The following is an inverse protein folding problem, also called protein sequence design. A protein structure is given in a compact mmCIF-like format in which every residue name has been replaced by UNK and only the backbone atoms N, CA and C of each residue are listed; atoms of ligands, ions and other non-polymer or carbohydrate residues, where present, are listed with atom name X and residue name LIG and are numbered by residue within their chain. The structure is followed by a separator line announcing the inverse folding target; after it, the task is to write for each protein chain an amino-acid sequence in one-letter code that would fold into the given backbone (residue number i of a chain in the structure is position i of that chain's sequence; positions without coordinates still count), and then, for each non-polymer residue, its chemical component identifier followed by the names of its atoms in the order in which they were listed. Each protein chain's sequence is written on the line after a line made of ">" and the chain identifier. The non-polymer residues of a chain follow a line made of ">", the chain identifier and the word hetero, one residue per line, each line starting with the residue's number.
data_IF_597697972118
#
_entry.id   IF_597697972118
#
_cell.length_a   1.000
_cell.length_b   1.000
_cell.length_c   1.000
_cell.angle_alpha   90.00
_cell.angle_beta   90.00
_cell.angle_gamma   90.00
#
_symmetry.space_group_name_H-M   'P 1'
#
loop_
_entity.id
_entity.type
_entity.pdbx_description
1 polymer ?
#
# COMPACT_ATOMS: atom_id res chain seq x y z
N UNK A 1 10.44 -35.67 3.00
CA UNK A 1 9.95 -34.93 2.13
C UNK A 1 10.16 -33.47 2.58
N UNK A 2 10.41 -33.13 1.67
CA UNK A 2 11.86 -31.35 1.73
C UNK A 2 10.51 -30.84 1.26
N UNK A 3 9.49 -29.83 1.98
CA UNK A 3 8.45 -29.00 1.53
C UNK A 3 9.77 -27.93 1.13
N UNK A 4 10.06 -27.16 0.23
CA UNK A 4 10.62 -26.31 -0.52
C UNK A 4 10.16 -24.69 0.92
N UNK A 5 10.73 -24.02 1.45
CA UNK A 5 10.48 -23.07 2.43
C UNK A 5 9.50 -22.12 1.56
N UNK A 6 9.56 -21.95 0.18
CA UNK A 6 9.07 -20.86 -0.76
C UNK A 6 7.68 -21.45 -0.91
N UNK A 7 7.13 -23.01 -0.86
CA UNK A 7 5.88 -23.01 -1.16
C UNK A 7 5.24 -22.88 0.27
N UNK A 8 5.67 -22.73 1.37
CA UNK A 8 4.99 -22.37 2.81
C UNK A 8 4.30 -20.73 2.45
N UNK A 9 5.68 -19.82 1.84
CA UNK A 9 5.68 -18.81 1.36
C UNK A 9 4.30 -18.14 0.80
N UNK A 10 4.48 -18.93 -0.06
CA UNK A 10 3.06 -18.92 -1.54
C UNK A 10 1.54 -19.26 -0.46
N UNK A 11 1.86 -20.23 0.62
CA UNK A 11 0.61 -20.41 0.84
C UNK A 11 -0.38 -19.58 1.72
N UNK A 12 0.72 -18.82 2.35
CA UNK A 12 -0.12 -17.82 3.06
C UNK A 12 -0.50 -16.86 2.40
N UNK A 13 0.35 -16.12 1.32
CA UNK A 13 -0.56 -14.93 0.33
C UNK A 13 -1.23 -15.87 -0.01
N UNK A 14 -1.56 -16.61 -0.62
CA UNK A 14 -2.30 -17.52 -1.51
C UNK A 14 -3.79 -17.63 -0.32
N UNK A 15 -3.44 -17.91 0.53
CA UNK A 15 -3.98 -18.08 1.52
C UNK A 15 -4.96 -16.84 2.15
N UNK A 16 -4.33 -15.56 2.24
CA UNK A 16 -4.60 -14.05 1.86
C UNK A 16 -5.58 -13.58 0.96
N UNK A 17 -5.24 -14.06 -0.05
CA UNK A 17 -5.72 -14.08 -2.09
C UNK A 17 -7.50 -14.47 -1.78
N UNK A 18 -7.30 -15.83 -1.20
CA UNK A 18 -8.04 -16.68 -1.69
C UNK A 18 -9.21 -16.37 -0.45
N UNK A 19 -8.95 -15.83 0.98
CA UNK A 19 -9.44 -15.08 1.57
C UNK A 19 -10.74 -13.13 0.96
N UNK A 20 -9.88 -13.41 0.12
CA UNK A 20 -9.95 -11.70 -0.48
C UNK A 20 -11.41 -12.45 -1.78
N UNK A 21 -11.06 -13.27 -2.25
CA UNK A 21 -11.39 -13.91 -3.55
C UNK A 21 -12.92 -14.50 -3.22
N UNK A 22 -12.45 -15.50 -2.38
CA UNK A 22 -13.50 -15.97 -2.02
C UNK A 22 -14.80 -15.35 -1.36
N UNK A 23 -16.28 -15.29 -2.23
CA UNK A 23 -17.19 -14.80 -1.89
C UNK A 23 -17.88 -15.80 -0.66
N UNK A 24 -18.13 -15.37 0.49
CA UNK A 24 -18.61 -15.79 1.75
C UNK A 24 -20.32 -15.27 1.74
N UNK A 25 -20.84 -16.54 1.09
CA UNK A 25 -22.24 -16.16 1.46
C UNK A 25 -22.61 -16.07 3.16
N UNK A 26 -22.62 -15.01 3.78
CA UNK A 26 -23.83 -15.02 4.59
C UNK A 26 -23.60 -13.24 5.14
N UNK A 27 -24.80 -12.35 5.58
CA UNK A 27 -24.81 -11.65 5.91
C UNK A 27 -24.10 -11.07 7.17
N UNK A 28 -23.84 -9.95 7.30
CA UNK A 28 -22.97 -9.35 8.61
C UNK A 28 -23.79 -7.95 8.79
N UNK A 29 -25.45 -7.67 9.08
CA UNK A 29 -26.20 -6.69 9.03
C UNK A 29 -25.24 -5.19 9.66
N UNK A 30 -25.48 -4.15 9.07
CA UNK A 30 -24.64 -3.01 9.71
C UNK A 30 -24.92 -3.05 10.92
N UNK A 31 -23.55 -3.24 11.85
CA UNK A 31 -23.60 -2.59 13.42
C UNK A 31 -23.35 -1.16 13.13
N UNK A 32 -24.00 -0.12 12.72
CA UNK A 32 -23.48 1.34 13.13
C UNK A 32 -24.99 1.39 14.09
N UNK A 33 -24.88 1.47 15.27
CA UNK A 33 -25.87 1.98 16.04
C UNK A 33 -26.65 2.94 16.27
N UNK A 34 -28.19 2.80 16.20
CA UNK A 34 -28.85 4.34 16.02
C UNK A 34 -28.43 4.70 17.86
N UNK A 35 -28.22 6.07 17.47
CA UNK A 35 -27.72 7.13 18.87
C UNK A 35 -29.01 6.87 19.48
N UNK A 36 -29.43 7.40 20.79
CA UNK A 36 -30.75 7.22 21.38
C UNK A 36 -31.43 8.93 21.60
N UNK A 37 -32.61 8.84 21.03
CA UNK A 37 -33.25 10.13 20.82
C UNK A 37 -33.73 10.60 22.60
N UNK A 38 -33.32 11.71 23.32
CA UNK A 38 -33.33 11.83 24.12
C UNK A 38 -33.32 13.69 23.90
N UNK A 39 -34.82 13.99 24.33
CA UNK A 39 -35.97 15.49 24.53
C UNK A 39 -35.58 16.19 25.65
N UNK A 40 -34.94 17.62 25.44
CA UNK A 40 -35.45 18.22 26.76
C UNK A 40 -35.07 19.40 26.07
N UNK A 41 -36.03 20.36 26.30
CA UNK A 41 -36.36 22.04 26.34
C UNK A 41 -35.71 22.53 27.61
N UNK A 42 -34.50 23.76 27.43
CA UNK A 42 -35.07 25.00 26.49
C UNK A 42 -34.17 26.31 26.87
N UNK A 43 -33.65 27.19 26.64
CA UNK A 43 -33.32 28.37 26.77
C UNK A 43 -32.80 29.13 25.97
N UNK A 44 -32.94 30.43 25.57
CA UNK A 44 -32.48 31.71 24.79
C UNK A 44 -31.52 32.03 25.23
N UNK A 45 -30.54 32.50 23.84
CA UNK A 45 -29.88 34.11 24.18
C UNK A 45 -29.23 34.19 22.53
N UNK A 46 -29.86 35.35 21.82
CA UNK A 46 -28.94 35.81 20.43
C UNK A 46 -28.29 35.96 20.32
N UNK A 47 -27.48 35.75 18.93
CA UNK A 47 -26.07 36.67 18.14
C UNK A 47 -26.14 35.88 16.74
N UNK A 48 -26.05 36.53 15.53
CA UNK A 48 -26.65 36.38 14.55
C UNK A 48 -25.25 35.80 13.82
N UNK A 49 -25.74 34.63 13.12
CA UNK A 49 -24.91 33.76 11.88
C UNK A 49 -25.18 34.23 10.71
N UNK A 50 -24.72 35.13 9.99
CA UNK A 50 -25.40 34.80 8.09
C UNK A 50 -25.10 33.67 7.68
N UNK A 51 -25.97 33.40 7.26
CA UNK A 51 -25.95 32.04 6.32
C UNK A 51 -25.12 32.21 5.08
N UNK A 52 -24.08 31.88 5.05
CA UNK A 52 -23.21 31.55 3.59
C UNK A 52 -23.39 30.16 3.36
N UNK A 53 -24.75 30.52 2.32
CA UNK A 53 -24.99 29.18 1.92
C UNK A 53 -23.70 28.51 0.89
N UNK A 54 -22.53 28.03 1.19
CA UNK A 54 -21.84 27.12 0.20
C UNK A 54 -22.29 25.82 -0.59
N UNK A 55 -22.99 25.92 -1.50
CA UNK A 55 -23.67 25.17 -2.49
C UNK A 55 -22.30 24.79 -2.85
N UNK A 56 -22.27 22.98 -1.96
CA UNK A 56 -21.11 22.58 -2.02
C UNK A 56 -21.24 21.90 -3.83
N UNK A 57 -20.74 22.08 -4.66
CA UNK A 57 -19.99 21.48 -5.94
C UNK A 57 -19.10 20.25 -5.43
N UNK A 58 -19.99 19.34 -5.93
CA UNK A 58 -19.37 18.15 -6.34
C UNK A 58 -18.44 18.26 -6.86
N UNK A 59 -17.62 18.76 -6.68
CA UNK A 59 -16.27 18.95 -7.35
C UNK A 59 -15.64 18.05 -7.28
N UNK A 60 -14.96 16.82 -8.08
CA UNK A 60 -14.35 16.12 -8.95
C UNK A 60 -12.58 16.55 -7.92
N UNK A 61 -12.37 16.69 -7.01
CA UNK A 61 -11.00 16.84 -6.30
C UNK A 61 -9.80 16.29 -7.60
N UNK A 62 -9.05 17.44 -7.98
CA UNK A 62 -8.08 16.89 -9.21
C UNK A 62 -7.25 15.84 -8.67
N UNK A 63 -6.56 14.83 -9.20
CA UNK A 63 -5.91 13.93 -8.83
C UNK A 63 -4.64 14.70 -8.02
N UNK A 64 -3.77 13.70 -7.06
CA UNK A 64 -3.03 14.53 -6.22
C UNK A 64 -1.52 15.13 -7.38
N UNK A 65 -1.25 14.26 -8.29
CA UNK A 65 -0.68 14.80 -9.32
C UNK A 65 -0.70 16.12 -10.17
N UNK A 66 -1.68 16.21 -10.26
CA UNK A 66 -2.38 17.16 -11.08
C UNK A 66 -2.08 18.67 -10.12
N UNK A 67 -2.10 18.15 -8.66
CA UNK A 67 -2.13 19.15 -7.67
C UNK A 67 -0.62 19.59 -7.66
N UNK A 68 0.18 18.61 -7.54
CA UNK A 68 1.49 18.87 -7.18
C UNK A 68 2.43 19.17 -8.66
N UNK A 69 1.70 19.18 -9.64
CA UNK A 69 1.93 20.09 -10.97
C UNK A 69 1.62 21.05 -11.37
N UNK A 70 0.52 21.50 -10.82
CA UNK A 70 -0.10 23.27 -10.61
C UNK A 70 0.59 23.68 -9.09
N UNK A 71 1.62 23.13 -8.81
CA UNK A 71 1.87 23.25 -7.78
C UNK A 71 0.92 24.12 -6.58
N UNK A 72 0.04 23.37 -6.97
CA UNK A 72 -1.07 23.50 -5.27
C UNK A 72 -0.68 22.88 -3.94
N UNK A 73 -0.63 23.00 -2.82
CA UNK A 73 -0.67 22.76 -1.82
C UNK A 73 -1.55 21.83 -1.28
N UNK A 74 -0.78 20.39 -1.51
CA UNK A 74 -2.01 19.20 -1.43
C UNK A 74 -2.46 19.18 0.42
N UNK A 75 -3.35 19.43 0.31
CA UNK A 75 -3.91 19.25 2.07
C UNK A 75 -3.91 17.43 2.14
N UNK A 76 -3.04 17.45 3.53
CA UNK A 76 -2.97 16.04 4.38
C UNK A 76 -4.73 15.28 4.29
N UNK A 77 -5.03 14.12 3.87
CA UNK A 77 -6.17 13.59 3.95
C UNK A 77 -6.14 12.53 4.78
N UNK A 78 -7.39 11.77 4.90
CA UNK A 78 -7.26 10.60 5.58
C UNK A 78 -8.30 9.70 5.13
N UNK A 79 -7.64 8.45 4.33
CA UNK A 79 -8.29 7.10 4.08
C UNK A 79 -8.56 6.07 4.91
N UNK A 80 -9.82 6.04 5.11
CA UNK A 80 -10.41 5.01 5.89
C UNK A 80 -10.13 3.48 5.81
N UNK A 81 -9.84 3.27 5.07
CA UNK A 81 -9.21 1.86 4.42
C UNK A 81 -7.96 1.90 2.96
N UNK A 82 -7.12 1.61 2.75
CA UNK A 82 -6.22 1.02 2.23
C UNK A 82 -5.34 -0.05 2.26
N UNK A 83 -4.85 -0.84 1.23
CA UNK A 83 -3.65 -2.10 1.48
C UNK A 83 -2.37 -1.41 1.02
N UNK A 84 -1.51 -1.62 2.18
CA UNK A 84 -0.36 -1.41 1.73
C UNK A 84 0.13 -2.77 1.86
N UNK A 85 1.57 -2.84 0.42
CA UNK A 85 2.30 -4.03 0.63
C UNK A 85 3.59 -3.32 0.74
N UNK A 86 4.82 -4.24 1.80
CA UNK A 86 6.04 -4.16 1.90
C UNK A 86 6.57 -5.38 1.01
N UNK A 87 8.25 -5.53 0.87
CA UNK A 87 8.93 -6.27 0.48
C UNK A 87 9.95 -6.00 0.82
N UNK A 88 10.72 -7.12 1.28
CA UNK A 88 12.38 -7.28 1.25
C UNK A 88 12.92 -8.03 0.65
N UNK A 89 14.37 -7.80 0.66
CA UNK A 89 15.25 -8.99 -0.48
C UNK A 89 15.52 -9.79 0.83
N UNK A 90 15.32 -11.16 0.44
CA UNK A 90 16.16 -12.28 1.48
C UNK A 90 17.58 -12.04 1.56
N UNK A 91 18.37 -11.97 2.35
CA UNK A 91 19.61 -12.28 2.21
C UNK A 91 20.50 -11.09 1.54
N UNK A 92 20.02 -10.09 1.31
CA UNK A 92 20.51 -8.85 0.74
C UNK A 92 21.30 -8.64 1.55
N UNK A 93 22.10 -8.15 2.50
CA UNK A 93 22.42 -7.99 3.37
C UNK A 93 24.09 -8.98 2.80
N UNK A 94 24.27 -9.83 2.76
CA UNK A 94 25.03 -11.44 2.40
C UNK A 94 25.47 -11.20 0.87
N UNK A 95 24.20 -10.93 0.27
CA UNK A 95 24.60 -10.54 -1.49
C UNK A 95 25.52 -9.35 -1.95
N UNK A 96 25.10 -8.12 -0.88
CA UNK A 96 26.01 -6.81 -1.24
C UNK A 96 27.50 -7.15 -0.30
N UNK A 97 27.67 -7.95 0.40
CA UNK A 97 28.88 -8.30 1.02
C UNK A 97 30.01 -9.31 0.17
N UNK A 98 29.39 -9.56 -0.81
CA UNK A 98 30.20 -10.75 -1.57
C UNK A 98 29.92 -10.09 -3.15
N UNK A 99 29.46 -9.11 -2.99
CA UNK A 99 29.40 -8.27 -4.60
C UNK A 99 30.10 -7.23 -4.84
N UNK A 100 30.27 -6.70 -5.77
CA UNK A 100 30.90 -5.30 -6.00
C UNK A 100 29.33 -4.47 -5.81
N UNK A 101 29.78 -3.18 -5.61
CA UNK A 101 28.85 -1.71 -5.97
C UNK A 101 28.25 -1.66 -7.33
N UNK A 102 28.82 -2.16 -8.56
CA UNK A 102 28.14 -2.26 -9.80
C UNK A 102 27.18 -3.39 -9.82
N UNK A 103 28.07 -4.43 -9.37
CA UNK A 103 26.76 -5.51 -9.88
C UNK A 103 25.80 -5.56 -8.73
N UNK A 104 25.61 -4.58 -7.09
CA UNK A 104 24.53 -4.48 -6.69
C UNK A 104 23.52 -3.83 -7.58
N UNK A 105 24.31 -2.65 -7.79
CA UNK A 105 23.37 -1.33 -8.72
C UNK A 105 22.22 -2.46 -9.71
N UNK A 106 23.19 -2.86 -10.45
CA UNK A 106 22.99 -3.77 -11.80
C UNK A 106 21.74 -4.40 -11.23
N UNK A 107 21.96 -4.99 -10.28
CA UNK A 107 21.00 -6.19 -9.44
C UNK A 107 19.89 -5.68 -9.44
N UNK A 108 19.64 -4.51 -8.49
CA UNK A 108 18.54 -3.30 -7.56
C UNK A 108 18.00 -2.91 -9.43
N UNK A 109 18.34 -2.61 -10.05
CA UNK A 109 17.82 -1.73 -11.39
C UNK A 109 17.16 -2.60 -11.86
N UNK A 110 17.74 -4.05 -12.38
CA UNK A 110 16.87 -5.18 -13.00
C UNK A 110 15.59 -5.78 -12.21
N UNK A 111 15.96 -5.85 -11.09
CA UNK A 111 14.74 -6.69 -10.03
C UNK A 111 13.85 -5.41 -10.08
N UNK A 112 13.98 -3.80 -9.42
CA UNK A 112 13.28 -3.42 -9.60
C UNK A 112 12.06 -2.37 -10.97
N UNK A 113 13.48 -2.79 -12.08
CA UNK A 113 12.67 -2.60 -13.31
C UNK A 113 11.59 -3.32 -13.47
N UNK A 114 11.57 -4.74 -13.63
CA UNK A 114 10.66 -5.61 -13.35
C UNK A 114 9.75 -5.80 -12.78
N UNK A 115 9.59 -5.53 -11.15
CA UNK A 115 8.52 -4.98 -9.97
C UNK A 115 7.60 -3.66 -10.49
N UNK A 116 8.17 -2.28 -11.53
CA UNK A 116 7.83 -1.54 -11.95
C UNK A 116 6.80 -1.72 -13.26
N UNK A 117 7.45 -2.60 -13.64
CA UNK A 117 6.60 -3.36 -15.27
C UNK A 117 5.33 -3.81 -14.54
N UNK A 118 5.55 -5.03 -13.96
CA UNK A 118 4.30 -5.76 -13.01
C UNK A 118 3.20 -4.74 -12.45
N UNK A 119 3.47 -3.58 -11.84
CA UNK A 119 2.69 -2.77 -11.09
C UNK A 119 2.07 -1.94 -11.75
N UNK A 120 2.68 -1.83 -13.32
CA UNK A 120 1.77 -1.18 -14.28
C UNK A 120 0.56 -1.52 -14.72
N UNK A 121 0.43 -3.06 -14.45
CA UNK A 121 -0.91 -3.56 -14.32
C UNK A 121 -1.98 -3.63 -13.78
N UNK A 122 -1.72 -2.96 -12.55
CA UNK A 122 -2.82 -2.95 -11.40
C UNK A 122 -2.91 -1.45 -10.95
N UNK A 123 -3.75 -1.11 -10.42
CA UNK A 123 -4.57 0.24 -9.77
C UNK A 123 -3.64 0.14 -8.29
N UNK A 124 -2.19 0.21 -8.50
CA UNK A 124 -1.46 1.04 -6.95
C UNK A 124 -0.38 2.15 -7.45
N UNK A 125 0.01 2.34 -6.49
CA UNK A 125 1.40 3.62 -6.16
C UNK A 125 2.19 2.89 -5.20
N UNK A 126 3.37 3.37 -5.97
CA UNK A 126 4.60 2.83 -5.46
C UNK A 126 4.81 4.51 -4.52
N UNK A 127 4.95 3.86 -3.25
CA UNK A 127 5.61 4.66 -2.34
C UNK A 127 6.97 4.77 -2.44
N UNK A 128 8.04 5.80 -2.61
CA UNK A 128 8.96 6.19 -2.69
C UNK A 128 9.79 5.69 -0.74
N UNK A 129 10.52 5.22 -0.67
CA UNK A 129 11.13 4.54 0.54
C UNK A 129 13.16 4.95 0.17
N UNK A 130 13.28 4.78 1.73
CA UNK A 130 14.88 4.40 2.37
C UNK A 130 14.91 2.87 1.87
N UNK A 131 16.40 2.67 1.14
CA UNK A 131 16.93 1.46 1.16
C UNK A 131 16.14 0.36 0.01
N UNK A 132 16.42 -0.53 0.37
CA UNK A 132 15.89 -1.87 -0.73
C UNK A 132 14.55 -2.32 -0.20
N UNK A 133 13.76 -1.58 0.82
CA UNK A 133 12.38 -2.13 0.74
C UNK A 133 11.54 -1.66 -0.35
N UNK A 134 10.62 -2.36 -0.88
CA UNK A 134 9.60 -2.01 -2.01
C UNK A 134 8.30 -2.06 -1.31
N UNK A 135 7.32 -0.69 -1.27
CA UNK A 135 6.49 -0.23 -1.12
C UNK A 135 5.23 0.50 -2.24
N UNK A 136 4.32 -0.55 -2.25
CA UNK A 136 3.14 0.33 -2.58
C UNK A 136 1.90 -0.29 -2.48
N UNK A 137 1.14 0.97 -2.61
CA UNK A 137 -0.25 1.00 -1.63
C UNK A 137 -1.30 1.00 -2.61
N UNK A 138 -2.44 0.35 -2.15
CA UNK A 138 -3.81 0.70 -3.21
C UNK A 138 -4.49 1.42 -2.25
N UNK A 139 -5.76 2.07 -3.03
CA UNK A 139 -6.82 2.89 -2.48
C UNK A 139 -6.45 4.00 -2.32
N UNK A 140 -5.03 4.30 -2.83
CA UNK A 140 -4.07 5.49 -2.72
C UNK A 140 -3.39 5.78 -4.28
N UNK A 141 -3.36 7.17 -4.61
CA UNK A 141 -4.08 8.55 -3.83
C UNK A 141 -5.64 8.57 -4.59
N UNK A 142 -6.12 7.84 -5.28
CA UNK A 142 -7.24 7.92 -6.18
C UNK A 142 -7.40 6.95 -4.77
N UNK A 143 -8.95 7.07 -4.70
CA UNK A 143 -9.81 5.87 -4.08
C UNK A 143 -10.69 4.90 -4.52
N UNK A 144 -10.22 3.59 -4.72
CA UNK A 144 -10.49 2.87 -5.53
C UNK A 144 -12.13 1.30 -5.19
N UNK A 145 -12.37 1.74 -3.99
CA UNK A 145 -13.32 1.02 -3.10
C UNK A 145 -12.71 0.01 -2.37
N UNK A 146 -13.68 -1.12 -2.60
CA UNK A 146 -12.95 -2.30 -2.26
C UNK A 146 -12.12 -2.97 -2.58
N UNK A 147 -11.46 -2.54 -3.81
CA UNK A 147 -10.96 -2.97 -4.89
C UNK A 147 -9.32 -3.16 -4.25
N UNK A 148 -8.76 -2.25 -3.84
CA UNK A 148 -7.88 -1.99 -2.95
C UNK A 148 -6.54 -3.37 -2.58
N UNK A 149 -6.83 -4.34 -1.79
CA UNK A 149 -6.74 -5.65 -1.29
C UNK A 149 -6.61 -6.41 -2.58
N UNK A 150 -7.32 -6.27 -3.14
CA UNK A 150 -7.55 -7.34 -4.36
C UNK A 150 -6.52 -7.35 -5.30
N UNK A 151 -6.42 -5.61 -5.58
CA UNK A 151 -5.00 -5.05 -6.41
C UNK A 151 -3.76 -5.66 -5.83
N UNK A 152 -3.61 -5.12 -4.63
CA UNK A 152 -2.33 -5.57 -3.85
C UNK A 152 -2.21 -7.21 -3.71
N UNK A 153 -3.24 -7.77 -3.81
CA UNK A 153 -3.20 -9.30 -3.91
C UNK A 153 -2.32 -10.23 -4.76
N UNK A 154 -3.26 -9.70 -6.37
CA UNK A 154 -2.71 -9.87 -7.29
C UNK A 154 -1.09 -9.69 -8.01
N UNK A 155 -1.22 -8.37 -7.59
CA UNK A 155 -0.04 -7.98 -7.84
C UNK A 155 0.88 -8.70 -6.88
N UNK A 156 1.13 -8.79 -5.54
CA UNK A 156 2.04 -9.77 -5.05
C UNK A 156 2.18 -11.30 -5.62
N UNK A 157 1.39 -11.83 -6.11
CA UNK A 157 0.99 -13.07 -6.53
C UNK A 157 1.90 -13.07 -8.13
N UNK A 158 1.95 -12.00 -8.53
CA UNK A 158 2.61 -11.64 -10.23
C UNK A 158 4.01 -11.30 -10.03
N UNK A 159 4.26 -10.78 -8.66
CA UNK A 159 5.73 -10.29 -8.64
C UNK A 159 6.67 -12.01 -7.89
N UNK A 160 5.82 -13.04 -7.39
CA UNK A 160 6.11 -13.80 -6.79
C UNK A 160 6.75 -14.71 -7.78
N UNK A 161 5.75 -14.51 -8.70
CA UNK A 161 6.29 -15.34 -10.00
C UNK A 161 7.15 -15.09 -11.06
N UNK A 162 7.58 -13.64 -10.91
CA UNK A 162 9.05 -13.20 -11.62
C UNK A 162 10.05 -13.52 -10.69
N UNK A 163 9.85 -13.43 -9.47
CA UNK A 163 10.91 -13.23 -8.56
C UNK A 163 11.54 -14.85 -9.24
N UNK A 164 10.61 -15.99 -8.78
CA UNK A 164 10.98 -17.79 -9.55
C UNK A 164 11.75 -17.87 -10.37
N UNK A 165 11.70 -16.96 -11.85
CA UNK A 165 12.14 -16.73 -12.51
C UNK A 165 13.20 -15.78 -12.89
N UNK A 166 13.66 -14.85 -12.32
CA UNK A 166 14.85 -14.15 -11.45
C UNK A 166 16.09 -14.56 -11.60
N UNK A 167 17.06 -14.36 -12.68
CA UNK A 167 18.09 -14.67 -12.07
C UNK A 167 19.02 -13.53 -12.22
N UNK A 168 19.98 -13.74 -11.19
CA UNK A 168 21.00 -12.74 -10.71
C UNK A 168 22.26 -12.56 -11.47
N UNK A 169 22.81 -12.06 -12.68
CA UNK A 169 23.60 -11.74 -13.64
C UNK A 169 24.75 -12.39 -13.20
N UNK A 170 25.29 -11.61 -12.35
CA UNK A 170 26.71 -11.85 -11.68
C UNK A 170 26.52 -13.36 -10.45
N UNK A 171 25.55 -13.92 -10.38
CA UNK A 171 25.10 -15.54 -9.47
C UNK A 171 24.01 -15.90 -9.85
N UNK A 172 24.07 -16.91 -10.84
CA UNK A 172 23.17 -17.35 -11.88
C UNK A 172 22.59 -18.05 -10.90
N UNK A 173 23.22 -19.17 -9.82
CA UNK A 173 23.28 -20.28 -9.12
C UNK A 173 22.72 -19.69 -7.74
N UNK A 174 22.13 -18.61 -7.20
CA UNK A 174 21.66 -17.96 -6.17
C UNK A 174 20.31 -17.46 -6.69
N UNK A 175 19.22 -18.45 -6.58
CA UNK A 175 17.72 -18.00 -6.56
C UNK A 175 17.59 -16.97 -5.46
N UNK A 176 16.72 -15.65 -6.38
CA UNK A 176 16.48 -14.68 -5.54
C UNK A 176 14.87 -15.19 -4.95
N UNK A 177 14.77 -14.12 -3.55
CA UNK A 177 13.99 -14.65 -2.38
C UNK A 177 13.81 -13.48 -1.84
N UNK A 178 12.33 -13.04 -2.20
CA UNK A 178 11.64 -11.38 -1.31
C UNK A 178 10.84 -12.15 0.06
N UNK A 179 10.38 -11.67 0.78
CA UNK A 179 9.75 -11.48 1.88
C UNK A 179 8.42 -10.48 1.69
N UNK A 180 6.76 -10.75 2.29
CA UNK A 180 5.89 -9.78 1.56
C UNK A 180 5.14 -9.78 3.17
N UNK A 181 4.74 -8.66 3.58
CA UNK A 181 4.24 -8.03 4.37
C UNK A 181 2.54 -7.44 3.75
N UNK A 182 1.63 -7.74 3.70
CA UNK A 182 0.79 -7.22 3.52
C UNK A 182 -0.50 -6.62 4.42
N UNK A 183 -1.07 -5.51 4.76
CA UNK A 183 -2.09 -4.80 5.72
C UNK A 183 -2.72 -4.24 4.97
N UNK A 184 -3.65 -4.14 5.87
CA UNK A 184 -5.37 -3.53 5.09
C UNK A 184 -5.62 -2.19 6.72
N UNK A 185 -5.83 -1.10 6.66
CA UNK A 185 -6.43 -0.24 7.68
C UNK A 185 -6.25 1.03 6.91
N UNK A 186 -6.91 2.20 7.76
CA UNK A 186 -6.46 3.24 7.78
C UNK A 186 -5.27 4.09 7.60
N UNK A 187 -5.19 5.12 6.79
CA UNK A 187 -3.58 6.22 7.02
C UNK A 187 -4.06 7.26 6.77
N UNK A 188 -3.03 7.89 7.07
CA UNK A 188 -3.13 9.79 6.47
C UNK A 188 -1.90 9.70 5.55
N UNK A 189 -2.60 10.64 4.70
CA UNK A 189 -1.73 10.31 3.71
C UNK A 189 -1.41 12.04 3.16
N UNK A 190 -0.01 12.65 2.74
CA UNK A 190 -0.02 13.96 2.20
C UNK A 190 1.07 13.95 2.13
N UNK A 191 1.91 14.89 1.04
CA UNK A 191 2.68 15.64 0.85
C UNK A 191 3.58 16.13 1.26
N UNK A 192 4.91 15.85 1.75
CA UNK A 192 6.38 16.40 1.84
C UNK A 192 7.11 16.79 1.32
N UNK A 193 8.05 17.84 1.35
CA UNK A 193 8.84 18.67 0.53
C UNK A 193 8.24 19.30 -0.02
N UNK A 194 9.33 20.83 -0.39
CA UNK A 194 8.96 21.86 -0.75
C UNK A 194 9.36 21.54 -2.93
N UNK A 195 10.81 21.27 -2.29
CA UNK A 195 11.63 21.07 -3.60
C UNK A 195 11.28 19.62 -4.29
N UNK A 196 11.23 19.08 -3.84
CA UNK A 196 10.87 17.52 -4.29
C UNK A 196 10.10 17.07 -3.33
N UNK A 197 8.47 17.01 -3.79
CA UNK A 197 7.18 16.82 -3.25
C UNK A 197 7.31 15.44 -3.13
N UNK A 198 6.99 14.48 -2.32
CA UNK A 198 6.51 13.37 -2.11
C UNK A 198 5.30 12.65 -1.70
N UNK A 199 4.82 11.69 -1.71
CA UNK A 199 3.93 11.53 -0.85
C UNK A 199 4.23 10.50 0.48
N UNK A 200 3.53 11.60 1.68
CA UNK A 200 3.96 10.31 2.58
C UNK A 200 2.82 9.70 2.96
N UNK A 201 2.36 8.49 3.67
CA UNK A 201 1.75 7.37 4.43
C UNK A 201 2.40 7.75 5.83
N UNK A 202 1.21 8.03 6.78
CA UNK A 202 0.89 7.58 7.91
C UNK A 202 0.20 7.10 8.76
N UNK A 203 0.56 6.33 9.96
CA UNK A 203 -0.72 5.51 10.56
C UNK A 203 0.07 4.10 10.76
N UNK A 204 -0.65 3.44 11.71
CA UNK A 204 -0.23 2.33 12.26
C UNK A 204 -0.77 1.33 11.12
N UNK A 205 -1.26 1.45 10.22
CA UNK A 205 -1.26 0.52 9.25
C UNK A 205 0.00 0.11 8.41
N UNK A 206 1.21 1.16 8.35
CA UNK A 206 1.85 1.19 7.87
C UNK A 206 3.29 0.65 8.56
N UNK A 207 3.14 0.86 10.06
CA UNK A 207 3.96 0.14 10.88
C UNK A 207 3.44 -1.57 10.98
N UNK A 208 2.34 -1.76 10.93
CA UNK A 208 2.20 -2.59 11.15
C UNK A 208 2.23 -3.85 9.84
N UNK A 209 1.95 -2.81 8.95
CA UNK A 209 2.67 -3.49 7.47
C UNK A 209 4.24 -4.24 6.84
N UNK A 210 4.99 -2.97 7.54
CA UNK A 210 6.65 -3.52 7.52
C UNK A 210 6.46 -4.46 9.05
N UNK A 211 5.56 -4.25 10.02
CA UNK A 211 6.01 -5.42 10.84
C UNK A 211 5.68 -7.17 10.28
N UNK A 212 4.75 -7.34 9.61
CA UNK A 212 4.08 -8.39 9.39
C UNK A 212 5.24 -9.09 8.04
N UNK A 213 5.94 -8.06 7.47
CA UNK A 213 7.46 -8.18 6.53
C UNK A 213 8.43 -8.83 7.34
N UNK A 214 8.73 -7.76 8.37
CA UNK A 214 10.08 -8.44 9.22
C UNK A 214 9.89 -9.32 9.46
N UNK A 215 8.46 -9.89 9.98
CA UNK A 215 7.91 -11.28 10.88
C UNK A 215 7.91 -12.58 9.73
N UNK A 216 7.46 -12.20 8.68
CA UNK A 216 7.25 -12.91 7.74
C UNK A 216 8.68 -14.36 7.71
N UNK A 217 7.86 -15.37 8.03
CA UNK A 217 9.24 -16.54 7.63
C UNK A 217 9.05 -16.65 6.04
#
# INVERSE_FOLDING_TARGET
>A
MFINPLNRKYSTIRKFVDRILSPEESGHRSKYGKSPSGSLRSGSSSSSIQSTSSSGSFGYRKPVAQQLMAGEMVRPEQFECVTVYFSDIVGFTALCAESTPIQVVDFLNDLYSTFDRIIGAYDVYKVETIGDAYMVVSGLPERNGDQHAKEIALMALAILDAVRTFQIQHRPEQQLAVRIGVHSGPVCAGVVGQKMPHLCLFGDTVNTASRMESTGQ
#
